data_IF_695836082196
#
_entry.id   IF_695836082196
#
_cell.length_a   1.000
_cell.length_b   1.000
_cell.length_c   1.000
_cell.angle_alpha   90.00
_cell.angle_beta   90.00
_cell.angle_gamma   90.00
#
_symmetry.space_group_name_H-M   'P 1'
#
loop_
_entity.id
_entity.type
_entity.pdbx_description
1 polymer ?
#
# COMPACT_ATOMS: atom_id res chain seq x y z
N UNK A 1 -13.54 -8.93 4.08
CA UNK A 1 -12.13 -10.20 5.33
C UNK A 1 -12.59 -9.36 6.40
N UNK A 2 -12.62 -8.19 6.99
CA UNK A 2 -12.54 -7.17 8.37
C UNK A 2 -14.42 -7.45 8.69
N UNK A 3 -15.07 -6.95 7.85
CA UNK A 3 -16.28 -7.69 8.70
C UNK A 3 -16.56 -8.57 9.27
N UNK A 4 -15.84 -10.05 8.49
CA UNK A 4 -16.03 -11.47 9.34
C UNK A 4 -15.45 -11.43 10.13
N UNK A 5 -14.20 -10.61 10.66
CA UNK A 5 -13.73 -10.46 12.03
C UNK A 5 -14.89 -10.40 13.23
N UNK A 6 -15.54 -9.45 12.90
CA UNK A 6 -16.65 -8.80 13.19
C UNK A 6 -18.03 -9.93 12.87
N UNK A 7 -18.00 -11.09 12.94
CA UNK A 7 -19.16 -11.87 12.18
C UNK A 7 -20.05 -11.45 11.53
N UNK A 8 -20.10 -10.00 10.91
CA UNK A 8 -20.59 -9.47 9.79
C UNK A 8 -20.73 -10.02 8.55
N UNK A 9 -21.98 -10.39 8.06
CA UNK A 9 -22.45 -10.78 6.70
C UNK A 9 -23.20 -9.59 5.80
N UNK A 10 -22.29 -8.79 5.37
CA UNK A 10 -22.54 -7.61 4.28
C UNK A 10 -23.19 -8.05 3.05
N UNK A 11 -23.75 -7.20 2.51
CA UNK A 11 -24.26 -7.03 0.82
C UNK A 11 -23.10 -6.18 0.54
N UNK A 12 -22.60 -6.96 -0.41
CA UNK A 12 -21.24 -6.60 -0.96
C UNK A 12 -21.68 -6.36 -2.67
N UNK A 13 -21.31 -5.33 -2.94
CA UNK A 13 -21.71 -4.81 -4.79
C UNK A 13 -20.27 -4.56 -4.72
N UNK A 14 -19.44 -4.93 -6.24
CA UNK A 14 -18.24 -4.61 -6.73
C UNK A 14 -18.38 -3.59 -7.07
N UNK A 15 -17.93 -2.56 -7.48
CA UNK A 15 -17.87 -1.49 -8.79
C UNK A 15 -16.91 -1.23 -8.89
N UNK A 16 -16.99 -0.37 -10.15
CA UNK A 16 -15.90 -0.48 -10.99
C UNK A 16 -15.23 1.20 -11.61
N UNK A 17 -14.59 1.42 -12.04
CA UNK A 17 -14.36 3.09 -12.77
C UNK A 17 -15.60 3.50 -13.90
N UNK A 18 -16.31 4.57 -13.92
CA UNK A 18 -16.90 5.07 -14.46
C UNK A 18 -18.19 4.26 -14.22
N UNK A 19 -18.22 3.54 -13.37
CA UNK A 19 -19.90 2.81 -12.96
C UNK A 19 -20.83 3.52 -12.20
N UNK A 20 -21.54 4.09 -12.54
CA UNK A 20 -22.74 5.15 -11.65
C UNK A 20 -23.89 3.67 -10.78
N UNK A 21 -24.24 3.64 -9.27
CA UNK A 21 -24.46 3.06 -8.54
C UNK A 21 -25.52 3.74 -8.22
N UNK A 22 -27.09 3.12 -7.67
CA UNK A 22 -27.63 3.46 -6.43
C UNK A 22 -28.20 3.02 -5.13
N UNK A 23 -27.77 3.89 -4.11
CA UNK A 23 -27.82 3.58 -3.08
C UNK A 23 -29.23 4.66 -2.29
N UNK A 24 -30.17 4.20 -2.50
CA UNK A 24 -31.57 4.86 -1.93
C UNK A 24 -31.85 5.92 -2.54
N UNK A 25 -31.38 7.47 -1.96
CA UNK A 25 -31.52 8.73 -2.54
C UNK A 25 -30.04 8.75 -3.39
N UNK A 26 -28.76 8.25 -3.68
CA UNK A 26 -27.41 8.39 -3.44
C UNK A 26 -27.31 8.21 -4.68
N UNK A 27 -26.50 8.68 -5.76
CA UNK A 27 -26.06 8.19 -7.32
C UNK A 27 -25.00 8.24 -7.08
N UNK A 28 -24.32 7.34 -7.22
CA UNK A 28 -22.90 7.13 -6.80
C UNK A 28 -21.89 6.80 -8.26
N UNK A 29 -21.26 8.01 -8.18
CA UNK A 29 -20.25 7.72 -9.44
C UNK A 29 -18.63 7.61 -9.55
N UNK A 30 -18.08 6.49 -9.66
CA UNK A 30 -16.78 5.85 -9.37
C UNK A 30 -15.91 6.37 -10.18
N UNK A 31 -14.62 7.47 -9.86
CA UNK A 31 -13.73 7.87 -10.64
C UNK A 31 -12.54 7.07 -10.06
N UNK A 32 -11.47 6.85 -11.57
CA UNK A 32 -9.96 6.23 -10.91
C UNK A 32 -9.27 7.06 -10.16
N UNK A 33 -8.36 7.06 -9.15
CA UNK A 33 -7.83 7.43 -8.48
C UNK A 33 -6.27 6.55 -8.51
N UNK A 34 -4.89 7.17 -8.35
CA UNK A 34 -3.97 6.27 -8.21
C UNK A 34 -3.73 6.55 -6.55
N UNK A 35 -3.09 5.57 -6.13
CA UNK A 35 -3.12 5.84 -4.99
C UNK A 35 -1.51 4.06 -4.30
N UNK A 36 -1.75 4.06 -3.32
CA UNK A 36 -0.79 2.57 -2.76
C UNK A 36 -1.12 1.48 -2.65
N UNK A 37 -2.44 1.38 -2.86
CA UNK A 37 -3.56 0.42 -2.80
C UNK A 37 -3.93 0.23 -4.20
N UNK A 38 -3.96 -0.58 -4.97
CA UNK A 38 -4.32 -1.11 -6.35
C UNK A 38 -5.70 -0.69 -6.08
N UNK A 39 -6.11 -0.26 -7.20
CA UNK A 39 -7.77 0.28 -7.71
C UNK A 39 -9.17 1.23 -6.92
N UNK A 40 -8.08 2.00 -6.79
CA UNK A 40 -8.55 2.95 -5.65
C UNK A 40 -9.41 3.92 -6.99
N UNK A 41 -10.99 4.39 -6.20
CA UNK A 41 -11.90 4.81 -6.40
C UNK A 41 -11.96 6.62 -5.50
N UNK A 42 -11.86 7.30 -6.40
CA UNK A 42 -12.86 8.77 -5.50
C UNK A 42 -14.70 7.97 -6.24
N UNK A 43 -15.28 8.80 -5.32
CA UNK A 43 -16.58 8.57 -5.54
C UNK A 43 -17.44 10.07 -5.66
N UNK A 44 -18.18 10.79 -6.80
CA UNK A 44 -19.24 11.66 -6.87
C UNK A 44 -20.67 11.10 -6.63
N UNK A 45 -20.98 11.63 -5.39
CA UNK A 45 -22.21 11.53 -4.74
C UNK A 45 -23.27 12.51 -5.66
N UNK A 46 -24.51 12.48 -6.30
CA UNK A 46 -25.38 13.08 -6.53
C UNK A 46 -26.78 12.92 -5.73
N UNK A 47 -27.05 13.86 -5.11
CA UNK A 47 -28.96 13.74 -4.42
C UNK A 47 -29.31 15.54 -4.76
N UNK A 48 -30.72 15.27 -4.12
CA UNK A 48 -31.24 16.20 -4.17
C UNK A 48 -31.58 17.62 -3.28
N UNK A 49 -29.97 17.28 -2.77
CA UNK A 49 -29.59 18.32 -1.54
C UNK A 49 -28.80 19.11 -2.51
N UNK A 50 -27.64 18.11 -3.30
CA UNK A 50 -26.06 18.37 -4.01
C UNK A 50 -25.60 17.60 -4.40
N UNK A 51 -24.25 17.85 -4.60
CA UNK A 51 -23.53 17.13 -5.40
C UNK A 51 -22.01 17.00 -4.49
N UNK A 52 -22.06 15.90 -4.37
CA UNK A 52 -20.71 15.75 -3.53
C UNK A 52 -19.70 15.06 -4.31
N UNK A 53 -18.10 15.31 -4.33
CA UNK A 53 -17.10 14.77 -4.58
C UNK A 53 -15.97 14.43 -3.62
N UNK A 54 -16.13 13.29 -3.24
CA UNK A 54 -14.87 12.75 -2.09
C UNK A 54 -13.51 11.72 -3.05
N UNK A 55 -12.66 12.35 -2.64
CA UNK A 55 -11.59 11.74 -3.76
C UNK A 55 -11.12 9.88 -3.09
N UNK A 56 -11.19 10.05 -1.74
CA UNK A 56 -10.38 8.98 -1.15
C UNK A 56 -8.92 9.48 -1.09
N UNK A 57 -8.04 8.73 -0.54
CA UNK A 57 -6.60 8.71 -0.56
C UNK A 57 -6.65 8.82 -2.15
N UNK A 58 -5.83 9.84 -1.98
CA UNK A 58 -4.91 9.61 -3.82
C UNK A 58 -3.70 10.40 -4.07
N UNK A 59 -3.10 9.94 -5.12
CA UNK A 59 -1.82 11.07 -5.03
C UNK A 59 -1.57 11.20 -6.84
N UNK A 60 -1.27 12.36 -7.23
CA UNK A 60 -0.95 12.59 -8.56
C UNK A 60 0.21 12.22 -9.10
N UNK A 61 0.80 10.87 -9.04
CA UNK A 61 1.75 9.87 -10.03
C UNK A 61 2.07 9.55 -11.75
N UNK A 62 2.27 10.40 -11.87
CA UNK A 62 2.21 10.17 -13.44
C UNK A 62 2.81 9.01 -14.28
N UNK A 63 3.53 8.52 -13.51
CA UNK A 63 4.67 7.16 -13.86
C UNK A 63 4.07 6.04 -12.44
N UNK A 64 3.15 5.63 -12.62
CA UNK A 64 2.82 4.43 -11.35
C UNK A 64 2.99 3.06 -11.86
N UNK A 65 3.54 2.37 -11.34
CA UNK A 65 3.83 0.99 -11.76
C UNK A 65 2.77 0.32 -12.01
N UNK A 66 1.33 0.25 -12.05
CA UNK A 66 0.27 -0.40 -12.79
C UNK A 66 0.11 0.15 -13.71
N UNK A 67 0.58 1.54 -14.20
CA UNK A 67 -0.20 2.19 -15.52
C UNK A 67 -1.32 2.95 -15.30
N UNK A 68 -1.85 2.74 -14.05
CA UNK A 68 -3.40 3.27 -13.20
C UNK A 68 -3.18 5.21 -12.80
N UNK A 69 -3.43 5.63 -14.11
CA UNK A 69 -3.17 7.35 -13.27
C UNK A 69 -4.53 7.66 -12.98
N UNK A 70 -4.66 8.97 -12.18
CA UNK A 70 -5.81 9.42 -11.92
C UNK A 70 -6.09 9.77 -13.11
N UNK A 71 -8.05 10.15 -13.18
CA UNK A 71 -8.51 10.14 -14.50
C UNK A 71 -8.57 11.54 -14.46
N UNK A 72 -8.26 12.23 -14.62
CA UNK A 72 -7.94 14.09 -14.23
C UNK A 72 -9.12 14.45 -15.59
N UNK A 73 -9.62 14.05 -16.44
CA UNK A 73 -10.62 14.05 -17.67
C UNK A 73 -12.27 13.72 -17.39
N UNK A 74 -12.47 12.64 -16.46
CA UNK A 74 -13.54 12.66 -15.43
C UNK A 74 -13.77 13.76 -14.74
N UNK A 75 -12.46 13.63 -13.95
CA UNK A 75 -13.04 14.93 -12.52
C UNK A 75 -13.38 16.21 -13.47
N UNK A 76 -12.73 16.63 -14.42
CA UNK A 76 -12.72 17.64 -15.63
C UNK A 76 -14.70 17.78 -15.29
N UNK A 77 -14.79 16.61 -16.28
CA UNK A 77 -16.30 16.25 -16.55
C UNK A 77 -17.15 16.75 -15.25
N UNK A 78 -16.81 16.01 -14.37
CA UNK A 78 -17.77 16.42 -12.69
C UNK A 78 -17.26 17.85 -12.63
N UNK A 79 -16.54 18.31 -12.77
CA UNK A 79 -16.26 20.01 -12.20
C UNK A 79 -17.27 20.85 -13.03
N UNK A 80 -17.82 20.45 -14.50
CA UNK A 80 -18.58 21.17 -15.64
C UNK A 80 -19.79 20.62 -15.36
N UNK A 81 -20.61 19.60 -14.53
CA UNK A 81 -21.51 18.95 -13.71
C UNK A 81 -21.89 19.99 -13.06
N UNK A 82 -20.78 20.34 -11.62
CA UNK A 82 -21.12 21.03 -10.60
C UNK A 82 -20.69 20.30 -9.40
N UNK A 83 -20.09 20.65 -8.71
CA UNK A 83 -19.64 20.10 -7.37
C UNK A 83 -20.01 21.28 -6.39
N UNK A 84 -20.69 20.89 -5.36
CA UNK A 84 -21.12 22.14 -4.53
C UNK A 84 -20.52 21.63 -3.03
N UNK A 85 -19.52 19.99 -2.80
CA UNK A 85 -18.90 20.14 -1.67
C UNK A 85 -17.97 18.99 -2.41
N UNK A 86 -16.18 19.54 -2.05
CA UNK A 86 -15.67 18.99 -2.64
C UNK A 86 -14.44 18.37 -1.11
N UNK A 87 -14.61 17.33 -1.04
CA UNK A 87 -13.83 16.59 -0.06
C UNK A 87 -12.42 15.81 -0.57
N UNK A 88 -11.48 16.50 -0.59
CA UNK A 88 -10.20 16.08 -1.85
C UNK A 88 -9.18 15.61 0.29
N UNK A 89 -8.42 14.52 -0.30
CA UNK A 89 -7.39 14.30 0.46
C UNK A 89 -6.20 15.02 0.26
N UNK A 90 -6.00 15.71 1.43
CA UNK A 90 -5.16 16.75 1.90
C UNK A 90 -4.08 16.66 2.58
N UNK A 91 -3.49 15.54 3.14
CA UNK A 91 -2.49 15.29 3.67
C UNK A 91 -1.16 15.65 3.95
N UNK A 92 -0.61 16.05 2.51
CA UNK A 92 0.07 16.81 2.30
C UNK A 92 0.18 17.78 1.55
N UNK A 93 -0.85 18.89 1.68
CA UNK A 93 -1.14 19.54 1.42
C UNK A 93 -0.30 20.66 1.59
N UNK A 94 0.77 21.27 2.74
CA UNK A 94 0.98 22.15 3.11
C UNK A 94 2.26 21.74 3.21
N UNK A 95 2.77 20.61 2.17
CA UNK A 95 4.35 20.37 1.56
C UNK A 95 4.63 20.63 0.50
N UNK A 96 5.45 21.96 0.06
CA UNK A 96 5.62 22.36 -1.85
C UNK A 96 6.54 21.15 -2.14
N UNK A 97 6.10 21.46 -3.46
CA UNK A 97 6.48 20.52 -4.37
C UNK A 97 5.53 19.50 -5.18
N UNK A 98 6.18 18.72 -5.74
CA UNK A 98 5.91 17.48 -6.31
C UNK A 98 5.82 16.13 -6.04
N UNK A 99 4.65 15.06 -5.50
CA UNK A 99 4.97 14.04 -5.16
C UNK A 99 5.84 13.16 -6.24
N UNK A 100 7.06 12.26 -5.70
CA UNK A 100 8.04 11.71 -6.48
C UNK A 100 7.07 10.61 -7.17
N UNK A 101 7.50 10.01 -8.53
CA UNK A 101 6.88 8.97 -9.16
C UNK A 101 7.09 7.53 -8.26
N UNK A 102 6.26 6.93 -7.89
CA UNK A 102 6.36 5.26 -7.22
C UNK A 102 7.65 4.36 -7.92
N UNK A 103 8.28 4.36 -9.52
CA UNK A 103 9.31 3.58 -10.17
C UNK A 103 10.30 4.39 -9.42
N UNK A 104 10.54 5.59 -8.61
CA UNK A 104 11.92 6.29 -8.59
C UNK A 104 12.74 4.82 -7.24
N UNK A 105 11.50 4.94 -6.68
CA UNK A 105 11.95 3.37 -5.63
C UNK A 105 12.64 2.14 -5.56
N UNK A 106 12.00 1.74 -7.08
CA UNK A 106 12.61 0.54 -7.08
C UNK A 106 14.41 0.64 -7.15
N UNK A 107 15.07 1.40 -7.95
CA UNK A 107 16.23 1.21 -8.30
C UNK A 107 17.16 1.93 -6.71
N UNK A 108 16.04 2.63 -5.87
CA UNK A 108 16.88 2.64 -4.27
C UNK A 108 16.59 0.96 -3.55
N UNK A 109 15.86 0.46 -3.66
CA UNK A 109 15.63 -1.06 -3.16
C UNK A 109 16.67 -1.72 -3.95
N UNK A 110 17.10 -1.67 -5.30
CA UNK A 110 18.21 -2.50 -5.95
C UNK A 110 19.55 -2.42 -5.36
N UNK A 111 19.61 -0.89 -4.70
CA UNK A 111 21.10 -0.63 -4.45
C UNK A 111 21.24 -1.32 -3.01
N UNK A 112 20.08 -0.81 -2.12
CA UNK A 112 20.32 -1.25 -0.71
C UNK A 112 20.63 -2.89 -1.14
N UNK A 113 19.72 -3.31 -1.92
CA UNK A 113 19.54 -5.28 -1.81
C UNK A 113 20.93 -5.49 -1.93
N UNK A 114 21.94 -4.92 -2.75
CA UNK A 114 22.96 -5.22 -3.55
C UNK A 114 23.77 -4.88 -2.03
N UNK A 115 23.74 -4.06 -1.48
CA UNK A 115 24.86 -3.50 -1.08
C UNK A 115 24.81 -3.78 0.68
N UNK A 116 23.69 -4.79 1.08
CA UNK A 116 23.13 -5.57 2.57
C UNK A 116 24.43 -6.76 2.59
N UNK A 117 24.91 -6.73 3.43
CA UNK A 117 25.68 -8.47 3.31
C UNK A 117 24.79 -9.22 4.33
N UNK A 118 23.67 -8.66 5.14
CA UNK A 118 22.74 -9.33 6.49
C UNK A 118 21.63 -9.42 5.67
N UNK A 119 20.96 -9.87 6.70
CA UNK A 119 19.36 -9.60 6.23
C UNK A 119 18.60 -8.06 6.31
N UNK A 120 17.90 -8.20 5.35
CA UNK A 120 17.33 -6.66 4.82
C UNK A 120 15.55 -6.95 5.77
N UNK A 121 15.62 -6.23 6.49
CA UNK A 121 14.29 -5.82 7.38
C UNK A 121 13.60 -4.51 6.46
N UNK A 122 12.65 -4.59 5.88
CA UNK A 122 11.56 -3.48 5.04
C UNK A 122 10.28 -3.63 6.04
N UNK A 123 10.13 -2.09 6.24
CA UNK A 123 8.85 -2.06 6.61
C UNK A 123 8.51 -0.79 6.11
N UNK A 124 6.86 -1.32 5.93
CA UNK A 124 6.15 -0.39 4.85
C UNK A 124 4.34 -0.48 5.31
N UNK A 125 3.59 0.36 4.99
CA UNK A 125 2.29 0.07 5.45
C UNK A 125 1.76 -1.65 4.91
N UNK A 126 0.68 -2.20 5.37
CA UNK A 126 0.33 -3.28 4.73
C UNK A 126 -0.42 -3.52 3.77
N UNK A 127 -0.94 -2.37 3.30
CA UNK A 127 -1.65 -1.84 2.05
C UNK A 127 -1.19 -1.53 0.92
N UNK A 128 0.01 -1.03 1.43
CA UNK A 128 1.13 -0.33 -0.09
C UNK A 128 1.85 -1.49 -1.13
N UNK A 129 0.73 -1.96 -1.96
CA UNK A 129 1.00 -3.46 -2.85
C UNK A 129 2.10 -3.23 -3.72
N UNK A 130 1.96 -1.71 -4.34
CA UNK A 130 3.28 -1.30 -5.05
C UNK A 130 4.42 -1.56 -4.46
N UNK A 131 4.92 -1.59 -3.84
CA UNK A 131 5.45 -1.04 -2.85
C UNK A 131 6.61 -2.78 -2.21
N UNK A 132 5.47 -3.65 -1.48
CA UNK A 132 5.52 -4.70 -1.78
C UNK A 132 6.25 -5.63 -3.18
N UNK A 133 5.69 -5.52 -4.14
CA UNK A 133 5.89 -6.18 -5.45
C UNK A 133 7.61 -5.84 -5.69
N UNK A 134 7.60 -3.94 -5.36
CA UNK A 134 8.97 -3.94 -5.86
C UNK A 134 10.22 -4.42 -4.89
N UNK A 135 9.59 -4.87 -3.59
CA UNK A 135 10.40 -5.64 -2.86
C UNK A 135 10.46 -7.11 -3.41
N UNK A 136 9.93 -7.97 -3.32
CA UNK A 136 9.96 -9.30 -4.31
C UNK A 136 10.32 -9.14 -5.50
N UNK A 137 10.72 -8.01 -6.11
CA UNK A 137 11.07 -8.13 -7.54
C UNK A 137 12.67 -7.56 -7.37
N UNK A 138 13.27 -7.26 -6.27
CA UNK A 138 14.66 -6.79 -6.62
C UNK A 138 14.87 -8.06 -5.42
N UNK A 139 14.03 -8.81 -4.39
CA UNK A 139 14.90 -9.87 -3.52
C UNK A 139 14.79 -11.08 -5.12
N UNK A 140 14.02 -10.90 -5.51
CA UNK A 140 13.77 -11.97 -7.01
C UNK A 140 15.25 -11.61 -7.79
N UNK A 141 15.48 -10.78 -8.23
CA UNK A 141 16.78 -10.44 -8.85
C UNK A 141 18.42 -10.71 -8.02
N UNK A 142 18.36 -10.43 -6.99
CA UNK A 142 19.11 -11.01 -6.14
C UNK A 142 19.28 -12.20 -5.11
N UNK A 143 18.20 -13.47 -5.72
CA UNK A 143 18.18 -14.48 -5.02
C UNK A 143 18.23 -14.93 -3.45
N UNK A 144 17.25 -13.73 -2.88
CA UNK A 144 16.60 -13.60 -1.86
C UNK A 144 15.43 -14.10 -1.63
N UNK A 145 14.91 -14.52 -0.45
CA UNK A 145 14.03 -14.98 0.26
C UNK A 145 13.45 -14.06 0.43
N UNK A 146 11.64 -13.55 0.93
CA UNK A 146 11.41 -12.54 1.16
C UNK A 146 10.08 -13.80 2.14
N UNK A 147 9.87 -12.97 3.23
CA UNK A 147 9.25 -13.55 4.47
C UNK A 147 8.15 -12.23 4.56
N UNK A 148 7.10 -12.58 4.49
CA UNK A 148 5.82 -11.91 5.31
C UNK A 148 5.66 -11.89 6.65
N UNK A 149 6.03 -10.62 7.42
CA UNK A 149 5.74 -10.50 9.10
C UNK A 149 4.56 -9.46 9.82
N UNK A 150 3.85 -10.19 10.27
CA UNK A 150 2.34 -9.60 10.85
C UNK A 150 1.00 -9.80 9.99
N UNK A 151 0.00 -10.10 10.69
CA UNK A 151 -1.10 -10.74 10.29
C UNK A 151 -1.56 -9.75 9.39
N UNK A 152 -1.91 -8.25 9.40
CA UNK A 152 -2.35 -7.70 8.40
C UNK A 152 -0.97 -7.63 6.99
N UNK A 153 -0.25 -7.88 7.30
CA UNK A 153 1.16 -7.72 5.93
C UNK A 153 0.61 -9.35 5.27
N UNK A 154 0.38 -10.53 5.74
CA UNK A 154 -0.03 -11.49 5.76
C UNK A 154 -1.29 -12.12 4.78
N UNK A 155 -2.24 -11.08 5.62
CA UNK A 155 -3.46 -11.03 5.12
C UNK A 155 -3.81 -10.25 3.76
N UNK A 156 -3.41 -9.01 3.57
CA UNK A 156 -3.41 -8.27 2.89
C UNK A 156 -2.68 -8.41 1.45
N UNK A 157 -1.28 -9.14 1.25
CA UNK A 157 -1.23 -9.93 0.48
C UNK A 157 -1.39 -11.00 -0.33
N UNK A 158 -2.30 -11.61 0.78
CA UNK A 158 -3.17 -13.19 0.35
C UNK A 158 -3.52 -12.13 -0.74
N UNK A 159 -4.87 -11.44 -0.13
CA UNK A 159 -5.91 -10.88 -1.03
C UNK A 159 -5.41 -10.22 -2.51
N UNK A 160 -4.48 -9.28 -1.98
CA UNK A 160 -3.58 -8.79 -3.56
C UNK A 160 -3.47 -9.96 -4.88
N UNK A 161 -2.86 -11.41 -3.95
CA UNK A 161 -2.62 -12.06 -5.04
C UNK A 161 -3.38 -12.64 -5.77
N UNK A 162 -4.39 -12.81 -4.50
CA UNK A 162 -5.43 -13.46 -5.01
C UNK A 162 -6.40 -12.70 -6.22
N UNK A 163 -6.63 -11.39 -6.40
CA UNK A 163 -7.47 -10.65 -7.17
C UNK A 163 -6.14 -10.17 -8.44
N UNK A 164 -4.98 -10.86 -8.26
CA UNK A 164 -4.00 -10.32 -9.41
C UNK A 164 -3.10 -8.89 -9.35
N UNK A 165 -3.22 -8.26 -8.03
CA UNK A 165 -2.85 -7.00 -8.19
C UNK A 165 -1.25 -7.54 -7.11
N UNK A 166 -0.77 -8.36 -7.30
CA UNK A 166 0.22 -9.00 -6.28
C UNK A 166 0.81 -9.84 -7.44
N UNK A 167 2.20 -10.10 -8.11
CA UNK A 167 2.66 -10.97 -8.63
C UNK A 167 3.66 -11.57 -8.08
N UNK A 168 3.93 -12.63 -7.26
CA UNK A 168 4.89 -13.28 -6.40
C UNK A 168 5.89 -14.35 -7.13
N UNK A 169 7.19 -13.68 -7.47
CA UNK A 169 7.94 -14.76 -8.25
C UNK A 169 8.34 -16.14 -7.81
N UNK A 170 8.32 -16.70 -8.29
CA UNK A 170 8.65 -17.79 -8.71
C UNK A 170 9.97 -18.29 -7.15
N UNK A 171 9.32 -19.27 -5.94
CA UNK A 171 10.16 -19.26 -5.03
C UNK A 171 10.63 -18.28 -4.16
N UNK A 172 10.29 -17.10 -4.21
CA UNK A 172 10.91 -16.14 -3.52
C UNK A 172 9.95 -15.67 -2.33
N UNK A 173 8.85 -16.24 -1.93
CA UNK A 173 8.15 -15.96 -0.73
C UNK A 173 8.02 -17.39 -0.38
N UNK A 174 8.22 -17.44 1.16
CA UNK A 174 8.36 -18.24 1.94
C UNK A 174 8.04 -17.89 3.35
N UNK A 175 7.36 -19.08 4.19
CA UNK A 175 6.91 -19.29 5.30
C UNK A 175 7.63 -18.52 6.16
N UNK A 176 7.54 -17.69 7.76
CA UNK A 176 8.07 -17.46 8.41
C UNK A 176 8.90 -18.36 9.27
N UNK A 177 8.07 -19.48 9.36
CA UNK A 177 8.87 -21.00 9.98
C UNK A 177 10.11 -21.33 9.33
N UNK A 178 10.11 -21.01 7.97
CA UNK A 178 11.55 -21.57 7.19
C UNK A 178 12.47 -20.83 7.49
N UNK A 179 12.50 -19.60 8.41
CA UNK A 179 13.32 -18.26 8.26
C UNK A 179 14.71 -19.28 8.26
N UNK A 180 14.53 -19.66 9.08
CA UNK A 180 16.24 -20.49 9.87
C UNK A 180 16.47 -21.32 8.97
N UNK A 181 16.34 -21.81 7.61
CA UNK A 181 16.81 -22.74 6.54
C UNK A 181 17.82 -21.79 5.71
N UNK A 182 17.94 -20.60 6.19
CA UNK A 182 18.26 -19.82 4.75
C UNK A 182 19.28 -18.78 5.55
N UNK A 183 20.41 -18.75 4.69
CA UNK A 183 21.86 -17.65 5.57
C UNK A 183 20.99 -16.46 6.04
N UNK A 184 21.60 -15.53 6.33
CA UNK A 184 21.35 -14.15 6.65
C UNK A 184 21.05 -13.09 5.58
N UNK A 185 22.05 -13.32 4.90
CA UNK A 185 22.05 -12.64 3.41
C UNK A 185 21.36 -13.27 2.29
N UNK A 186 20.59 -14.55 2.54
CA UNK A 186 19.46 -14.77 1.87
C UNK A 186 18.09 -14.31 2.45
N UNK A 187 17.64 -13.47 3.36
CA UNK A 187 16.46 -13.85 3.60
C UNK A 187 16.09 -11.46 3.55
N UNK A 188 14.96 -11.60 3.17
CA UNK A 188 14.48 -10.35 3.32
C UNK A 188 12.92 -10.52 4.26
N UNK A 189 13.08 -9.60 5.26
CA UNK A 189 11.81 -9.52 5.62
C UNK A 189 10.72 -8.36 5.61
N UNK A 190 9.32 -8.50 5.19
CA UNK A 190 8.72 -7.70 4.65
C UNK A 190 7.67 -7.09 6.19
N UNK A 191 7.91 -6.09 6.71
CA UNK A 191 6.71 -5.91 7.77
C UNK A 191 5.84 -4.64 8.16
N UNK A 192 5.32 -4.39 8.93
CA UNK A 192 4.62 -3.17 9.37
C UNK A 192 5.51 -2.52 10.47
N UNK A 193 5.28 -1.26 10.82
CA UNK A 193 5.98 -0.13 11.78
C UNK A 193 6.62 0.65 11.18
N UNK A 194 6.60 1.24 9.88
CA UNK A 194 7.21 2.16 9.26
C UNK A 194 7.04 3.57 9.82
N UNK A 195 5.73 3.71 11.13
CA UNK A 195 5.46 4.90 11.85
C UNK A 195 5.58 4.93 12.75
N UNK A 196 6.68 3.91 13.42
CA UNK A 196 7.09 3.73 14.98
C UNK A 196 5.32 3.36 16.15
N UNK A 197 4.72 2.87 15.05
CA UNK A 197 3.53 2.28 16.02
C UNK A 197 3.99 1.27 16.63
N UNK A 198 3.79 1.17 17.96
CA UNK A 198 3.80 0.49 19.38
C UNK A 198 4.08 -0.81 18.89
N UNK A 199 2.33 -1.23 18.36
CA UNK A 199 2.06 -3.05 18.19
C UNK A 199 2.44 -3.02 16.89
N UNK A 200 3.55 -2.57 15.98
CA UNK A 200 3.69 -3.14 14.61
C UNK A 200 4.85 -3.77 14.90
N UNK A 201 4.70 -4.29 13.96
CA UNK A 201 6.39 -5.67 14.09
C UNK A 201 7.51 -5.20 13.92
N UNK A 202 8.04 -4.24 13.43
CA UNK A 202 8.77 -3.73 13.45
C UNK A 202 9.31 -3.18 14.95
N UNK A 203 8.59 -2.47 15.50
CA UNK A 203 8.59 -1.95 17.18
C UNK A 203 9.00 -2.73 17.57
N UNK A 204 8.25 -4.10 17.66
CA UNK A 204 8.20 -5.10 18.62
C UNK A 204 9.47 -5.67 18.58
N UNK A 205 9.85 -6.22 17.32
CA UNK A 205 11.16 -6.62 16.77
C UNK A 205 12.27 -5.99 17.83
N UNK A 206 12.52 -4.69 17.74
CA UNK A 206 13.14 -3.68 18.01
C UNK A 206 13.51 -3.17 19.82
N UNK A 207 12.18 -3.87 20.33
CA UNK A 207 11.79 -3.77 21.70
C UNK A 207 11.76 -5.55 22.54
N UNK A 208 11.96 -6.26 21.32
CA UNK A 208 12.58 -7.75 21.73
C UNK A 208 11.82 -8.30 22.02
N UNK A 209 10.04 -8.14 21.87
CA UNK A 209 8.74 -8.24 22.07
C UNK A 209 8.53 -9.41 20.95
N UNK A 210 9.00 -9.79 19.90
CA UNK A 210 9.15 -10.70 18.79
C UNK A 210 9.62 -11.65 18.74
N UNK A 211 9.19 -12.93 17.98
CA UNK A 211 10.53 -14.02 17.81
C UNK A 211 11.45 -13.95 16.76
N UNK A 212 11.63 -12.68 16.30
CA UNK A 212 12.61 -12.31 15.20
C UNK A 212 12.75 -11.26 16.24
N UNK A 213 14.19 -10.43 16.58
CA UNK A 213 15.02 -9.54 16.74
C UNK A 213 16.07 -9.44 15.70
N UNK A 214 16.14 -7.58 15.86
CA UNK A 214 17.34 -7.15 14.75
C UNK A 214 17.88 -7.35 15.28
N UNK A 215 18.92 -7.67 14.78
CA UNK A 215 20.57 -8.22 14.35
C UNK A 215 21.39 -7.26 14.72
N UNK A 216 22.66 -7.19 14.73
CA UNK A 216 23.91 -6.62 14.47
C UNK A 216 24.19 -7.19 13.08
N UNK A 217 24.11 -6.33 11.57
CA UNK A 217 24.22 -6.84 10.45
C UNK A 217 23.09 -6.34 9.93
N UNK A 218 22.14 -6.26 10.43
CA UNK A 218 20.36 -6.23 9.27
C UNK A 218 20.94 -4.93 8.97
N UNK A 219 20.40 -4.97 8.07
CA UNK A 219 20.04 -3.78 7.08
C UNK A 219 18.51 -3.13 7.12
N UNK A 220 17.90 -1.82 8.04
CA UNK A 220 16.19 -1.60 8.16
C UNK A 220 16.38 -0.64 7.25
N UNK A 221 14.99 -0.73 6.53
CA UNK A 221 14.40 0.22 5.63
C UNK A 221 13.26 0.52 5.76
N UNK A 222 12.96 1.89 6.23
CA UNK A 222 12.31 2.28 6.55
C UNK A 222 11.78 2.96 5.19
N UNK A 223 10.64 2.12 4.29
CA UNK A 223 9.73 2.41 3.20
C UNK A 223 8.79 2.78 2.72
N UNK A 224 8.90 4.15 3.41
CA UNK A 224 7.18 5.17 3.49
C UNK A 224 7.52 5.87 3.84
N UNK A 225 6.80 7.35 3.37
CA UNK A 225 7.38 8.73 4.19
C UNK A 225 6.48 8.63 5.79
N UNK A 226 6.78 9.59 6.48
CA UNK A 226 6.02 9.89 7.93
C UNK A 226 5.16 11.00 7.64
N UNK A 227 3.94 10.02 8.49
CA UNK A 227 2.79 10.96 8.38
C UNK A 227 2.62 11.67 9.62
N UNK A 228 2.91 12.93 9.17
CA UNK A 228 2.20 14.48 9.99
C UNK A 228 1.90 14.06 11.55
N UNK A 229 2.93 14.10 12.47
CA UNK A 229 2.45 13.82 13.87
C UNK A 229 3.63 12.25 14.69
N UNK A 230 4.03 11.67 13.55
CA UNK A 230 4.49 10.83 13.72
C UNK A 230 6.36 10.54 13.62
N UNK A 231 6.62 11.71 14.23
CA UNK A 231 8.09 12.04 13.91
C UNK A 231 8.64 12.03 14.96
N UNK A 232 8.51 11.40 16.35
CA UNK A 232 8.70 10.91 17.36
C UNK A 232 9.51 9.80 17.29
#
# INVERSE_FOLDING_TARGET
AKLAEHRIKPYTLAVKEHQVERFGPFECEFVAVNHSIPDALAVYIRTKAGKVLHTGDFKMDQLPLDGRITDLRHFARLGEEGVDLFLPDSTNAEVPGFTPTEKHIGPVLSNVFRDASGRIIVASFSSHVHRVQQVLDAAAERGRKVVLVGRSMVRNMTIAEKLGYLKVPANVLVDLKKVDDYRPDQIVMMCTGSQGEPMAALSRMANGDHKIQIEPGDTVVLASSLIPGNET
#
